data_IF_594284822646
#
_entry.id   IF_594284822646
#
_cell.length_a   1.000
_cell.length_b   1.000
_cell.length_c   1.000
_cell.angle_alpha   90.00
_cell.angle_beta   90.00
_cell.angle_gamma   90.00
#
_symmetry.space_group_name_H-M   'P 1'
#
loop_
_entity.id
_entity.type
_entity.pdbx_description
1 polymer ?
2 polymer ?
3 polymer ?
4 non-polymer ?
5 non-polymer ?
6 water ?
#
# COMPACT_ATOMS: atom_id res chain seq x y z
N UNK A 1 -27.38 -8.90 -0.68
CA UNK A 1 -25.95 -8.66 -0.82
C UNK A 1 -25.16 -9.94 -1.14
N UNK A 2 -24.64 -10.05 -2.37
CA UNK A 2 -23.70 -11.10 -2.73
C UNK A 2 -22.27 -10.63 -2.45
N UNK A 3 -21.55 -11.38 -1.61
CA UNK A 3 -20.22 -10.96 -1.18
C UNK A 3 -19.25 -12.15 -1.07
N UNK A 4 -17.96 -11.92 -1.40
CA UNK A 4 -16.87 -12.87 -1.08
C UNK A 4 -16.15 -12.43 0.19
N UNK A 5 -15.95 -13.36 1.14
CA UNK A 5 -15.23 -13.05 2.37
C UNK A 5 -14.17 -14.11 2.62
N UNK A 6 -12.92 -13.69 2.74
CA UNK A 6 -11.80 -14.58 2.95
C UNK A 6 -11.44 -14.69 4.43
N UNK A 7 -11.03 -15.90 4.82
CA UNK A 7 -10.51 -16.15 6.16
C UNK A 7 -9.33 -17.11 6.08
N UNK A 8 -8.60 -17.16 7.20
CA UNK A 8 -7.49 -18.05 7.35
C UNK A 8 -6.41 -17.28 8.06
N UNK A 9 -5.70 -17.94 8.98
CA UNK A 9 -4.53 -17.32 9.61
C UNK A 9 -3.54 -16.84 8.56
N UNK A 10 -3.06 -15.61 8.75
CA UNK A 10 -2.12 -15.05 7.82
C UNK A 10 -0.67 -15.03 8.28
N UNK A 11 -0.37 -15.33 9.56
CA UNK A 11 1.02 -15.35 10.05
C UNK A 11 1.52 -16.78 10.16
N UNK A 12 2.58 -17.07 9.43
CA UNK A 12 3.15 -18.39 9.27
C UNK A 12 4.64 -18.35 9.61
N UNK A 13 5.12 -19.43 10.21
CA UNK A 13 6.57 -19.63 10.23
C UNK A 13 7.00 -20.28 8.92
N UNK A 14 8.24 -20.05 8.47
CA UNK A 14 8.73 -20.74 7.27
C UNK A 14 8.39 -22.21 7.32
N UNK A 15 7.98 -22.77 6.18
CA UNK A 15 7.77 -24.20 5.90
C UNK A 15 6.44 -24.72 6.41
N UNK A 16 5.60 -23.91 7.06
CA UNK A 16 4.23 -24.28 7.36
C UNK A 16 3.39 -24.31 6.08
N UNK A 17 2.14 -24.76 6.23
CA UNK A 17 1.14 -24.81 5.16
C UNK A 17 0.14 -23.69 5.31
N UNK A 18 0.08 -22.80 4.33
CA UNK A 18 -0.92 -21.74 4.29
C UNK A 18 -2.25 -22.31 3.86
N UNK A 19 -3.31 -21.88 4.53
CA UNK A 19 -4.64 -22.41 4.25
C UNK A 19 -5.66 -21.27 4.33
N UNK A 20 -6.31 -20.98 3.21
CA UNK A 20 -7.21 -19.85 3.09
C UNK A 20 -8.52 -20.32 2.52
N UNK A 21 -9.58 -19.72 3.01
CA UNK A 21 -10.94 -20.04 2.61
C UNK A 21 -11.61 -18.78 2.10
N UNK A 22 -12.39 -18.93 1.05
CA UNK A 22 -13.15 -17.85 0.45
C UNK A 22 -14.61 -18.31 0.46
N UNK A 23 -15.46 -17.66 1.25
CA UNK A 23 -16.86 -18.04 1.39
C UNK A 23 -17.69 -17.05 0.63
N UNK A 24 -18.61 -17.54 -0.18
CA UNK A 24 -19.59 -16.69 -0.86
C UNK A 24 -20.87 -16.68 -0.01
N UNK A 25 -21.49 -15.51 0.11
CA UNK A 25 -22.80 -15.41 0.77
C UNK A 25 -23.72 -14.55 -0.11
N UNK A 26 -25.01 -14.92 -0.11
CA UNK A 26 -26.01 -14.32 -0.98
C UNK A 26 -26.16 -15.02 -2.31
N UNK A 27 -25.28 -15.98 -2.60
CA UNK A 27 -25.33 -16.78 -3.83
C UNK A 27 -24.81 -18.17 -3.47
N UNK A 28 -25.04 -19.11 -4.37
CA UNK A 28 -24.48 -20.45 -4.24
C UNK A 28 -23.15 -20.54 -5.00
N UNK A 29 -22.17 -21.24 -4.39
CA UNK A 29 -20.91 -21.49 -5.07
C UNK A 29 -21.09 -22.25 -6.37
N UNK A 30 -22.17 -23.03 -6.51
CA UNK A 30 -22.39 -23.82 -7.73
C UNK A 30 -23.00 -23.03 -8.89
N UNK A 31 -23.38 -21.78 -8.67
CA UNK A 31 -24.00 -20.98 -9.72
C UNK A 31 -23.14 -21.03 -10.98
N UNK A 32 -23.69 -21.36 -12.13
CA UNK A 32 -22.84 -21.71 -13.28
C UNK A 32 -22.22 -20.51 -13.96
N UNK A 33 -21.21 -20.81 -14.76
CA UNK A 33 -20.60 -19.83 -15.66
C UNK A 33 -19.94 -18.68 -14.88
N UNK A 34 -19.30 -18.99 -13.76
CA UNK A 34 -18.34 -18.10 -13.13
C UNK A 34 -16.93 -18.72 -13.15
N UNK A 35 -15.93 -17.87 -13.33
CA UNK A 35 -14.53 -18.26 -13.24
C UNK A 35 -13.98 -17.76 -11.90
N UNK A 36 -13.58 -18.68 -11.05
CA UNK A 36 -13.05 -18.39 -9.73
C UNK A 36 -11.52 -18.42 -9.71
N UNK A 37 -10.90 -17.41 -9.12
CA UNK A 37 -9.45 -17.27 -9.16
C UNK A 37 -8.89 -17.00 -7.78
N UNK A 38 -7.71 -17.55 -7.55
CA UNK A 38 -6.83 -17.04 -6.51
C UNK A 38 -5.71 -16.26 -7.20
N UNK A 39 -5.45 -15.04 -6.67
CA UNK A 39 -4.46 -14.08 -7.15
C UNK A 39 -3.70 -13.59 -5.94
N UNK A 40 -2.40 -13.31 -6.12
CA UNK A 40 -1.65 -12.73 -5.01
C UNK A 40 -0.80 -11.54 -5.44
N UNK A 41 -0.48 -10.73 -4.43
CA UNK A 41 0.26 -9.49 -4.65
C UNK A 41 1.24 -9.21 -3.50
N UNK A 42 2.56 -9.37 -3.72
CA UNK A 42 3.55 -8.86 -2.74
C UNK A 42 3.49 -7.33 -2.62
N UNK A 43 3.84 -6.82 -1.42
CA UNK A 43 3.74 -5.38 -1.16
C UNK A 43 4.61 -4.58 -2.14
N UNK A 44 3.98 -3.59 -2.79
CA UNK A 44 4.60 -2.74 -3.79
C UNK A 44 4.68 -3.31 -5.20
N UNK A 45 4.32 -4.57 -5.41
CA UNK A 45 4.57 -5.26 -6.67
C UNK A 45 3.25 -5.60 -7.37
N UNK A 46 3.35 -6.35 -8.46
CA UNK A 46 2.22 -6.64 -9.32
C UNK A 46 1.46 -7.89 -8.90
N UNK A 47 0.52 -8.29 -9.75
CA UNK A 47 -0.39 -9.37 -9.41
C UNK A 47 0.09 -10.66 -10.05
N UNK A 48 -0.12 -11.77 -9.35
CA UNK A 48 0.24 -13.07 -9.89
C UNK A 48 -0.96 -14.00 -9.76
N UNK A 49 -1.38 -14.59 -10.88
CA UNK A 49 -2.54 -15.48 -10.85
C UNK A 49 -2.04 -16.84 -10.35
N UNK A 50 -2.64 -17.32 -9.25
CA UNK A 50 -2.24 -18.61 -8.68
C UNK A 50 -2.94 -19.75 -9.38
N UNK A 51 -4.25 -19.62 -9.52
CA UNK A 51 -4.98 -20.62 -10.27
C UNK A 51 -6.48 -20.40 -10.16
N UNK A 52 -7.25 -21.37 -10.65
CA UNK A 52 -8.67 -21.17 -10.62
C UNK A 52 -9.44 -22.25 -11.34
N UNK A 53 -10.76 -22.05 -11.39
CA UNK A 53 -11.66 -23.09 -11.86
C UNK A 53 -12.92 -22.45 -12.43
N UNK A 54 -13.62 -23.17 -13.30
CA UNK A 54 -14.95 -22.74 -13.73
C UNK A 54 -15.99 -23.39 -12.85
N UNK A 55 -17.04 -22.65 -12.47
CA UNK A 55 -18.01 -23.22 -11.54
C UNK A 55 -18.84 -24.37 -12.17
N UNK A 56 -18.91 -24.48 -13.51
CA UNK A 56 -19.67 -25.53 -14.20
C UNK A 56 -18.87 -26.81 -14.54
N UNK A 57 -17.58 -26.88 -14.25
CA UNK A 57 -16.84 -28.11 -14.47
C UNK A 57 -16.06 -28.39 -13.20
N UNK A 58 -15.31 -29.48 -13.20
CA UNK A 58 -14.67 -29.90 -11.96
C UNK A 58 -13.15 -29.80 -12.04
N UNK A 59 -12.62 -29.40 -13.18
CA UNK A 59 -11.21 -29.13 -13.35
C UNK A 59 -10.79 -27.92 -12.54
N UNK A 60 -9.54 -27.91 -12.10
CA UNK A 60 -8.95 -26.69 -11.62
C UNK A 60 -7.61 -26.53 -12.30
N UNK A 61 -7.25 -25.27 -12.55
CA UNK A 61 -6.10 -24.89 -13.35
C UNK A 61 -5.10 -24.12 -12.51
N UNK A 62 -3.82 -24.41 -12.71
CA UNK A 62 -2.77 -23.94 -11.82
C UNK A 62 -1.71 -23.21 -12.63
N UNK A 63 -1.20 -22.09 -12.09
CA UNK A 63 0.05 -21.51 -12.59
C UNK A 63 1.21 -22.51 -12.41
N UNK A 64 1.94 -22.84 -13.48
CA UNK A 64 3.13 -23.73 -13.35
C UNK A 64 4.22 -23.21 -12.41
N UNK A 65 4.31 -21.91 -12.15
CA UNK A 65 5.36 -21.46 -11.24
C UNK A 65 5.07 -21.88 -9.80
N UNK A 66 3.82 -22.25 -9.48
CA UNK A 66 3.45 -22.63 -8.13
C UNK A 66 2.84 -24.02 -8.01
N UNK A 67 2.53 -24.70 -9.13
CA UNK A 67 1.74 -25.92 -9.11
C UNK A 67 2.30 -27.02 -8.18
N UNK A 68 3.62 -27.11 -7.96
CA UNK A 68 4.11 -28.18 -7.09
C UNK A 68 3.68 -28.00 -5.64
N UNK A 69 3.26 -26.80 -5.24
CA UNK A 69 3.01 -26.52 -3.84
C UNK A 69 1.57 -26.19 -3.51
N UNK A 70 0.70 -25.97 -4.51
CA UNK A 70 -0.62 -25.47 -4.18
C UNK A 70 -1.70 -26.45 -4.58
N UNK A 71 -2.73 -26.50 -3.75
CA UNK A 71 -3.94 -27.24 -4.03
C UNK A 71 -5.10 -26.26 -3.94
N UNK A 72 -5.90 -26.20 -5.01
CA UNK A 72 -7.06 -25.34 -5.02
C UNK A 72 -8.30 -26.23 -5.11
N UNK A 73 -9.29 -25.95 -4.25
CA UNK A 73 -10.43 -26.86 -4.15
C UNK A 73 -11.72 -26.13 -3.79
N UNK A 74 -12.78 -26.90 -3.62
CA UNK A 74 -14.13 -26.37 -3.56
C UNK A 74 -15.02 -27.31 -2.78
N UNK A 75 -15.78 -26.77 -1.83
CA UNK A 75 -16.73 -27.54 -1.04
C UNK A 75 -18.09 -26.89 -1.17
N UNK A 76 -18.97 -27.52 -1.96
CA UNK A 76 -20.28 -26.93 -2.25
C UNK A 76 -21.23 -26.97 -1.05
N UNK A 77 -21.12 -27.98 -0.17
CA UNK A 77 -21.97 -27.98 1.01
C UNK A 77 -21.78 -26.73 1.87
N UNK A 78 -20.54 -26.21 1.99
CA UNK A 78 -20.29 -25.02 2.79
C UNK A 78 -20.00 -23.78 1.97
N UNK A 79 -20.23 -23.82 0.66
CA UNK A 79 -19.96 -22.69 -0.23
C UNK A 79 -18.53 -22.13 -0.08
N UNK A 80 -17.53 -23.02 0.08
CA UNK A 80 -16.13 -22.62 0.28
C UNK A 80 -15.27 -22.88 -0.98
N UNK A 81 -14.40 -21.94 -1.29
CA UNK A 81 -13.39 -22.04 -2.35
C UNK A 81 -12.06 -21.88 -1.62
N UNK A 82 -11.12 -22.81 -1.83
CA UNK A 82 -10.00 -22.94 -0.90
C UNK A 82 -8.65 -22.93 -1.60
N UNK A 83 -7.67 -22.40 -0.88
CA UNK A 83 -6.29 -22.37 -1.30
C UNK A 83 -5.46 -23.00 -0.21
N UNK A 84 -4.64 -23.97 -0.59
CA UNK A 84 -3.62 -24.54 0.29
C UNK A 84 -2.25 -24.41 -0.38
N UNK A 85 -1.28 -23.88 0.37
CA UNK A 85 0.09 -23.72 -0.12
C UNK A 85 1.04 -24.40 0.86
N UNK A 86 1.77 -25.41 0.38
CA UNK A 86 2.67 -26.12 1.29
C UNK A 86 4.06 -25.48 1.28
N UNK A 87 4.83 -25.73 2.34
CA UNK A 87 6.22 -25.25 2.53
C UNK A 87 6.37 -23.78 2.20
N UNK A 88 5.60 -22.93 2.88
CA UNK A 88 5.78 -21.51 2.54
C UNK A 88 7.17 -21.03 3.00
N UNK A 89 7.67 -20.02 2.32
CA UNK A 89 8.94 -19.43 2.57
C UNK A 89 8.91 -17.91 2.53
N UNK A 90 10.07 -17.28 2.40
CA UNK A 90 10.12 -15.81 2.38
C UNK A 90 9.32 -15.23 1.22
N UNK A 91 9.40 -15.85 0.07
CA UNK A 91 8.69 -15.40 -1.09
C UNK A 91 7.19 -15.47 -1.20
N UNK A 92 6.53 -16.13 -0.30
CA UNK A 92 5.12 -16.23 -0.32
C UNK A 92 4.39 -15.13 0.40
N UNK A 93 5.11 -14.22 1.03
CA UNK A 93 4.53 -13.11 1.74
C UNK A 93 3.82 -12.25 0.76
N UNK A 94 2.53 -11.96 0.95
CA UNK A 94 1.72 -11.24 -0.04
C UNK A 94 0.29 -11.09 0.47
N UNK A 95 -0.48 -10.24 -0.20
CA UNK A 95 -1.93 -10.18 0.00
C UNK A 95 -2.56 -11.16 -0.99
N UNK A 96 -3.39 -12.07 -0.47
CA UNK A 96 -4.03 -13.09 -1.30
C UNK A 96 -5.51 -12.74 -1.48
N UNK A 97 -5.97 -12.71 -2.72
CA UNK A 97 -7.35 -12.41 -3.07
C UNK A 97 -8.00 -13.61 -3.76
N UNK A 98 -9.29 -13.78 -3.53
CA UNK A 98 -10.12 -14.55 -4.45
C UNK A 98 -11.00 -13.62 -5.28
N UNK A 99 -11.40 -14.13 -6.43
CA UNK A 99 -12.24 -13.41 -7.35
C UNK A 99 -13.27 -14.38 -7.95
N UNK A 100 -14.50 -13.90 -8.14
CA UNK A 100 -15.49 -14.62 -8.95
C UNK A 100 -15.92 -13.72 -10.09
N UNK A 101 -15.66 -14.14 -11.34
CA UNK A 101 -15.93 -13.30 -12.50
C UNK A 101 -16.83 -14.02 -13.51
N UNK A 102 -17.71 -13.28 -14.19
CA UNK A 102 -18.63 -13.93 -15.12
C UNK A 102 -17.85 -14.53 -16.27
N UNK A 103 -18.25 -15.71 -16.70
CA UNK A 103 -17.85 -16.18 -18.02
C UNK A 103 -18.76 -15.48 -19.01
N UNK A 104 -18.24 -14.41 -19.64
CA UNK A 104 -19.06 -13.40 -20.32
C UNK A 104 -19.98 -14.03 -21.36
N UNK A 105 -19.50 -15.05 -22.08
CA UNK A 105 -20.28 -15.57 -23.21
C UNK A 105 -21.53 -16.36 -22.79
N UNK A 106 -21.67 -16.75 -21.53
CA UNK A 106 -22.83 -17.50 -21.08
C UNK A 106 -23.44 -16.87 -19.85
N UNK A 107 -23.04 -15.63 -19.54
CA UNK A 107 -23.41 -15.01 -18.29
C UNK A 107 -23.12 -13.51 -18.35
N UNK A 108 -24.00 -12.70 -18.94
CA UNK A 108 -23.72 -11.28 -19.06
C UNK A 108 -24.17 -10.46 -17.87
N UNK A 109 -25.11 -10.96 -17.05
CA UNK A 109 -25.69 -10.18 -15.95
C UNK A 109 -25.36 -10.69 -14.55
N UNK A 110 -24.45 -11.65 -14.39
CA UNK A 110 -23.97 -11.99 -13.07
C UNK A 110 -22.93 -10.98 -12.52
N UNK A 111 -22.66 -11.05 -11.22
CA UNK A 111 -21.89 -10.00 -10.56
C UNK A 111 -20.43 -10.46 -10.36
N UNK A 112 -19.48 -9.65 -10.85
CA UNK A 112 -18.04 -9.83 -10.61
C UNK A 112 -17.67 -9.42 -9.19
N UNK A 113 -17.07 -10.33 -8.39
CA UNK A 113 -16.78 -10.06 -6.98
C UNK A 113 -15.32 -10.29 -6.61
N UNK A 114 -14.87 -9.57 -5.60
CA UNK A 114 -13.54 -9.81 -5.04
C UNK A 114 -13.66 -9.95 -3.52
N UNK A 115 -12.76 -10.78 -2.98
CA UNK A 115 -12.53 -10.76 -1.55
C UNK A 115 -11.87 -9.46 -1.10
N UNK A 116 -11.86 -9.26 0.21
CA UNK A 116 -11.16 -8.11 0.79
C UNK A 116 -9.64 -8.30 0.82
N UNK A 117 -9.15 -9.51 0.52
CA UNK A 117 -7.73 -9.82 0.59
C UNK A 117 -7.38 -10.26 2.00
N UNK A 118 -6.43 -11.17 2.13
CA UNK A 118 -5.86 -11.56 3.41
C UNK A 118 -4.36 -11.38 3.32
N UNK A 119 -3.78 -10.71 4.31
CA UNK A 119 -2.34 -10.39 4.29
C UNK A 119 -1.62 -11.55 4.95
N UNK A 120 -0.72 -12.18 4.19
CA UNK A 120 0.02 -13.35 4.62
C UNK A 120 1.47 -12.93 4.84
N UNK A 121 1.97 -13.17 6.04
CA UNK A 121 3.34 -12.91 6.42
C UNK A 121 4.02 -14.23 6.72
N UNK A 122 5.17 -14.48 6.16
CA UNK A 122 5.90 -15.67 6.44
C UNK A 122 7.15 -15.21 7.09
N UNK A 123 7.30 -15.52 8.34
CA UNK A 123 8.37 -14.97 9.13
C UNK A 123 8.63 -15.87 10.32
N UNK A 124 9.85 -15.79 10.84
CA UNK A 124 10.23 -16.40 12.12
C UNK A 124 9.86 -15.56 13.33
N UNK A 125 9.55 -14.27 13.17
CA UNK A 125 9.13 -13.42 14.28
C UNK A 125 7.88 -13.94 14.99
N UNK A 126 7.76 -13.56 16.26
CA UNK A 126 6.59 -13.80 17.10
C UNK A 126 5.76 -12.54 17.22
N UNK A 127 4.46 -12.74 17.46
CA UNK A 127 3.56 -11.66 17.75
C UNK A 127 4.10 -10.76 18.86
N UNK A 128 4.15 -9.47 18.60
CA UNK A 128 4.72 -8.49 19.53
C UNK A 128 3.99 -7.16 19.38
N UNK A 129 3.42 -6.66 20.47
CA UNK A 129 2.81 -5.36 20.46
C UNK A 129 3.89 -4.28 20.39
N UNK A 130 3.51 -3.07 19.98
CA UNK A 130 4.47 -1.98 19.75
C UNK A 130 4.79 -1.19 21.00
N UNK A 131 5.99 -0.62 21.00
CA UNK A 131 6.37 0.45 21.90
C UNK A 131 6.13 1.79 21.19
N UNK A 132 5.61 2.76 21.91
CA UNK A 132 5.16 4.01 21.34
C UNK A 132 5.89 5.16 22.03
N UNK A 133 6.55 5.99 21.24
CA UNK A 133 7.19 7.19 21.77
C UNK A 133 6.62 8.47 21.19
N UNK A 134 6.20 9.41 22.01
CA UNK A 134 5.75 10.70 21.48
C UNK A 134 6.88 11.45 20.79
N UNK A 135 6.52 12.18 19.73
CA UNK A 135 7.36 13.16 19.02
C UNK A 135 6.76 14.55 19.30
N UNK A 136 7.43 15.30 20.23
CA UNK A 136 7.00 16.57 20.78
C UNK A 136 7.22 17.70 19.79
N UNK A 137 6.24 18.60 19.66
CA UNK A 137 6.41 19.78 18.80
C UNK A 137 7.58 20.65 19.25
N UNK A 138 8.10 21.41 18.30
CA UNK A 138 9.15 22.39 18.59
C UNK A 138 8.51 23.65 19.19
N UNK A 139 9.34 24.60 19.59
CA UNK A 139 8.82 25.84 20.15
C UNK A 139 8.19 26.70 19.04
N UNK A 140 7.12 27.40 19.40
CA UNK A 140 6.36 28.26 18.50
C UNK A 140 7.22 29.34 17.86
N UNK A 141 7.17 29.43 16.53
CA UNK A 141 7.98 30.40 15.80
C UNK A 141 7.24 31.73 15.57
N UNK A 142 5.96 31.68 15.22
CA UNK A 142 5.20 32.90 15.00
C UNK A 142 3.82 32.74 15.63
N UNK A 143 3.09 33.85 15.69
CA UNK A 143 1.74 33.84 16.26
C UNK A 143 0.86 32.80 15.57
N UNK A 144 0.97 32.69 14.25
CA UNK A 144 0.08 31.90 13.42
C UNK A 144 0.79 30.72 12.73
N UNK A 145 1.96 30.30 13.21
CA UNK A 145 2.67 29.17 12.66
C UNK A 145 1.91 27.85 12.94
N UNK A 146 2.18 26.84 12.11
CA UNK A 146 1.66 25.51 12.43
C UNK A 146 2.74 24.69 13.12
N UNK A 147 2.33 23.98 14.17
CA UNK A 147 3.16 23.01 14.86
C UNK A 147 2.91 21.61 14.33
N UNK A 148 3.96 20.80 14.32
CA UNK A 148 3.82 19.39 14.01
C UNK A 148 4.10 18.57 15.26
N UNK A 149 3.29 17.53 15.48
CA UNK A 149 3.56 16.58 16.57
C UNK A 149 3.22 15.18 16.06
N UNK A 150 3.69 14.17 16.77
CA UNK A 150 3.42 12.84 16.24
C UNK A 150 3.70 11.78 17.29
N UNK A 151 3.58 10.51 16.85
CA UNK A 151 4.18 9.45 17.64
C UNK A 151 4.77 8.34 16.78
N UNK A 152 5.89 7.85 17.25
CA UNK A 152 6.64 6.76 16.66
C UNK A 152 6.17 5.43 17.27
N UNK A 153 5.87 4.49 16.39
CA UNK A 153 5.27 3.20 16.72
C UNK A 153 6.21 2.11 16.23
N UNK A 154 6.92 1.47 17.13
CA UNK A 154 7.98 0.60 16.66
C UNK A 154 7.98 -0.78 17.34
N UNK A 155 8.72 -1.68 16.71
CA UNK A 155 9.06 -2.98 17.28
C UNK A 155 7.83 -3.84 17.46
N UNK A 156 6.95 -3.83 16.46
CA UNK A 156 5.76 -4.63 16.50
C UNK A 156 5.82 -5.60 15.34
N UNK A 157 4.96 -6.66 15.41
CA UNK A 157 4.79 -7.75 14.46
C UNK A 157 3.50 -8.50 14.78
N UNK A 158 2.72 -8.91 13.80
CA UNK A 158 2.85 -8.54 12.38
C UNK A 158 2.21 -7.14 12.09
N UNK A 159 2.28 -6.68 10.85
CA UNK A 159 1.40 -5.63 10.43
C UNK A 159 -0.05 -6.08 10.59
N UNK A 160 -1.01 -5.14 10.65
CA UNK A 160 -0.92 -3.66 10.71
C UNK A 160 -1.18 -3.10 12.14
N UNK A 161 -0.83 -1.85 12.37
CA UNK A 161 -1.32 -1.05 13.47
C UNK A 161 -2.22 0.04 12.88
N UNK A 162 -3.12 0.57 13.70
CA UNK A 162 -3.86 1.77 13.31
C UNK A 162 -3.60 2.86 14.34
N UNK A 163 -3.39 4.06 13.84
CA UNK A 163 -3.21 5.24 14.67
C UNK A 163 -4.40 6.15 14.43
N UNK A 164 -5.09 6.50 15.49
CA UNK A 164 -6.03 7.59 15.43
C UNK A 164 -5.56 8.68 16.41
N UNK A 165 -6.19 9.85 16.34
CA UNK A 165 -5.83 10.96 17.19
C UNK A 165 -7.06 11.47 17.92
N UNK A 166 -6.89 11.75 19.22
CA UNK A 166 -8.00 12.14 20.09
C UNK A 166 -9.22 11.23 19.88
N UNK A 167 -9.00 9.91 20.00
CA UNK A 167 -10.06 8.90 19.82
C UNK A 167 -10.77 9.08 18.50
N UNK A 168 -10.03 9.47 17.46
CA UNK A 168 -10.58 9.65 16.14
C UNK A 168 -11.33 10.94 15.90
N UNK A 169 -11.29 11.90 16.83
CA UNK A 169 -11.99 13.15 16.59
C UNK A 169 -11.12 14.19 15.88
N UNK A 170 -9.85 13.88 15.62
CA UNK A 170 -8.91 14.75 14.91
C UNK A 170 -8.40 14.01 13.68
N UNK A 171 -8.83 14.44 12.47
CA UNK A 171 -8.49 13.78 11.19
C UNK A 171 -7.83 14.70 10.17
N UNK A 172 -8.11 15.99 10.22
CA UNK A 172 -7.43 16.90 9.31
C UNK A 172 -5.95 16.97 9.65
N UNK A 173 -5.11 16.91 8.62
CA UNK A 173 -3.65 17.00 8.76
C UNK A 173 -2.95 15.75 9.26
N UNK A 174 -3.65 14.64 9.49
CA UNK A 174 -3.01 13.43 9.98
C UNK A 174 -2.37 12.69 8.79
N UNK A 175 -1.09 12.34 8.93
CA UNK A 175 -0.38 11.52 7.97
C UNK A 175 0.18 10.32 8.73
N UNK A 176 -0.25 9.11 8.40
CA UNK A 176 0.35 7.91 8.98
C UNK A 176 1.18 7.22 7.90
N UNK A 177 2.47 7.10 8.13
CA UNK A 177 3.37 6.63 7.07
C UNK A 177 3.33 5.10 6.95
N UNK A 178 3.56 4.56 5.75
CA UNK A 178 3.64 3.10 5.61
C UNK A 178 4.74 2.52 6.52
N UNK A 179 4.52 1.30 6.98
CA UNK A 179 5.49 0.68 7.90
C UNK A 179 6.71 0.22 7.12
N UNK A 180 7.84 0.17 7.80
CA UNK A 180 9.06 -0.37 7.23
C UNK A 180 9.47 -1.59 8.05
N UNK A 181 9.78 -2.69 7.35
CA UNK A 181 10.35 -3.88 7.94
C UNK A 181 11.81 -3.68 8.29
N UNK A 182 12.15 -3.77 9.58
CA UNK A 182 13.53 -3.64 10.04
C UNK A 182 14.28 -4.97 9.89
N UNK A 183 15.60 -4.91 10.05
CA UNK A 183 16.35 -6.15 9.90
C UNK A 183 16.14 -7.09 11.08
N UNK A 184 15.69 -6.57 12.22
CA UNK A 184 15.27 -7.40 13.34
C UNK A 184 14.05 -8.24 13.02
N UNK A 185 13.35 -7.99 11.91
CA UNK A 185 12.13 -8.70 11.61
C UNK A 185 10.86 -8.01 12.05
N UNK A 186 10.98 -6.96 12.86
CA UNK A 186 9.89 -6.16 13.38
C UNK A 186 9.68 -4.93 12.49
N UNK A 187 8.51 -4.31 12.61
CA UNK A 187 8.12 -3.18 11.81
C UNK A 187 8.14 -1.90 12.65
N UNK A 188 8.10 -0.75 11.96
CA UNK A 188 7.92 0.53 12.63
C UNK A 188 7.47 1.61 11.67
N UNK A 189 6.80 2.63 12.25
CA UNK A 189 6.26 3.75 11.49
C UNK A 189 6.12 4.97 12.40
N UNK A 190 5.79 6.12 11.80
CA UNK A 190 5.40 7.30 12.55
C UNK A 190 4.05 7.79 12.06
N UNK A 191 3.29 8.40 12.98
CA UNK A 191 2.05 9.10 12.66
C UNK A 191 2.24 10.54 13.08
N UNK A 192 1.91 11.48 12.20
CA UNK A 192 2.09 12.89 12.52
C UNK A 192 0.80 13.65 12.23
N UNK A 193 0.68 14.80 12.86
CA UNK A 193 -0.45 15.69 12.63
C UNK A 193 0.08 17.13 12.73
N UNK A 194 -0.46 18.01 11.90
CA UNK A 194 -0.13 19.42 11.95
C UNK A 194 -1.31 20.11 12.61
N UNK A 195 -1.02 20.99 13.56
CA UNK A 195 -2.06 21.75 14.27
C UNK A 195 -1.62 23.22 14.39
N UNK A 196 -2.60 24.10 14.68
CA UNK A 196 -2.24 25.51 14.93
C UNK A 196 -1.46 25.60 16.22
N UNK A 197 -0.30 26.26 16.18
CA UNK A 197 0.51 26.32 17.39
C UNK A 197 -0.23 27.04 18.52
N UNK A 198 -1.16 27.94 18.18
CA UNK A 198 -1.93 28.62 19.23
C UNK A 198 -2.68 27.63 20.13
N UNK A 199 -3.19 26.53 19.56
CA UNK A 199 -3.94 25.51 20.28
C UNK A 199 -3.08 24.57 21.11
N UNK A 200 -1.75 24.74 21.17
CA UNK A 200 -0.96 23.80 21.95
C UNK A 200 -1.18 23.97 23.45
N UNK A 201 -1.61 25.14 23.89
CA UNK A 201 -1.75 25.38 25.32
C UNK A 201 -3.16 25.07 25.79
N UNK A 202 -4.10 25.04 24.86
CA UNK A 202 -5.50 24.89 25.20
C UNK A 202 -6.08 23.51 24.87
N UNK A 203 -5.42 22.73 24.02
CA UNK A 203 -5.97 21.49 23.50
C UNK A 203 -4.95 20.37 23.68
N UNK A 204 -5.45 19.20 24.11
CA UNK A 204 -4.63 18.03 24.40
C UNK A 204 -4.58 17.10 23.18
N UNK A 205 -3.44 16.47 22.98
CA UNK A 205 -3.22 15.61 21.82
C UNK A 205 -2.77 14.25 22.29
N UNK A 206 -3.52 13.23 21.89
CA UNK A 206 -3.25 11.84 22.25
C UNK A 206 -3.28 10.99 20.98
N UNK A 207 -2.22 10.24 20.74
CA UNK A 207 -2.33 9.21 19.71
C UNK A 207 -2.79 7.88 20.30
N UNK A 208 -3.69 7.22 19.59
CA UNK A 208 -4.27 5.94 19.98
C UNK A 208 -3.78 4.89 18.99
N UNK A 209 -2.82 4.09 19.41
CA UNK A 209 -2.32 2.97 18.65
C UNK A 209 -3.12 1.74 19.00
N UNK A 210 -3.65 1.07 17.99
CA UNK A 210 -4.33 -0.21 18.14
C UNK A 210 -3.59 -1.24 17.30
N UNK A 211 -3.05 -2.27 17.96
CA UNK A 211 -2.40 -3.41 17.32
C UNK A 211 -3.28 -4.65 17.57
N UNK A 212 -4.24 -4.85 16.65
CA UNK A 212 -5.20 -5.95 16.77
C UNK A 212 -4.57 -7.33 16.82
N UNK A 213 -3.56 -7.69 16.00
CA UNK A 213 -2.94 -9.03 16.14
C UNK A 213 -2.45 -9.37 17.56
N UNK A 214 -2.07 -8.41 18.39
CA UNK A 214 -1.71 -8.73 19.76
C UNK A 214 -2.75 -8.28 20.77
N UNK A 215 -3.88 -7.71 20.31
CA UNK A 215 -4.92 -7.19 21.22
C UNK A 215 -4.41 -6.08 22.12
N UNK A 216 -3.52 -5.26 21.59
CA UNK A 216 -2.86 -4.23 22.37
C UNK A 216 -3.38 -2.87 21.96
N UNK A 217 -3.62 -2.03 22.95
CA UNK A 217 -3.92 -0.63 22.70
C UNK A 217 -2.94 0.22 23.51
N UNK A 218 -2.39 1.24 22.88
CA UNK A 218 -1.50 2.19 23.55
C UNK A 218 -2.00 3.60 23.30
N UNK A 219 -2.08 4.40 24.35
CA UNK A 219 -2.62 5.76 24.25
C UNK A 219 -1.59 6.69 24.84
N UNK A 220 -0.92 7.48 24.00
CA UNK A 220 0.15 8.34 24.48
C UNK A 220 -0.22 9.81 24.30
N UNK A 221 -0.06 10.58 25.37
CA UNK A 221 -0.24 12.02 25.27
C UNK A 221 1.03 12.64 24.71
N UNK A 222 0.87 13.59 23.79
CA UNK A 222 1.99 14.33 23.22
C UNK A 222 1.91 15.75 23.77
N UNK A 223 2.96 16.19 24.47
CA UNK A 223 3.02 17.52 25.08
C UNK A 223 4.36 18.15 24.77
N UNK A 224 4.41 19.48 24.89
CA UNK A 224 5.68 20.20 24.74
C UNK A 224 6.58 19.91 25.94
N UNK A 225 7.88 19.77 25.67
CA UNK A 225 8.84 19.40 26.71
C UNK A 225 9.04 20.55 27.72
N UNK A 226 9.08 20.19 29.01
CA UNK A 226 9.24 21.16 30.10
C UNK A 226 10.73 21.22 30.44
N UNK A 227 11.35 22.37 30.17
CA UNK A 227 12.79 22.59 30.42
C UNK A 227 13.16 22.42 31.90
N UNK B 1 2.82 -19.19 -20.00
CA UNK B 1 3.92 -18.36 -20.44
C UNK B 1 3.54 -17.49 -21.62
N UNK B 2 2.83 -16.40 -21.35
CA UNK B 2 2.66 -15.30 -22.29
C UNK B 2 3.04 -14.04 -21.52
N UNK B 3 4.11 -13.38 -21.91
CA UNK B 3 4.54 -12.18 -21.19
C UNK B 3 3.68 -11.01 -21.57
N UNK B 4 3.36 -10.19 -20.59
CA UNK B 4 2.69 -8.92 -20.82
C UNK B 4 3.68 -7.84 -20.43
N UNK B 5 4.05 -6.98 -21.38
CA UNK B 5 4.99 -5.90 -21.14
C UNK B 5 4.23 -4.59 -21.14
N UNK B 6 4.16 -3.95 -19.97
CA UNK B 6 3.35 -2.77 -19.75
C UNK B 6 4.23 -1.51 -19.62
N UNK B 7 3.77 -0.39 -20.18
CA UNK B 7 4.60 0.79 -20.21
C UNK B 7 3.70 2.00 -20.23
N UNK B 8 4.08 3.08 -19.57
CA UNK B 8 5.27 3.16 -18.71
C UNK B 8 5.05 2.55 -17.31
N UNK B 9 6.08 2.45 -16.46
CA UNK B 9 5.84 1.93 -15.11
C UNK B 9 5.10 2.95 -14.25
N UNK B 10 5.24 4.25 -14.59
CA UNK B 10 4.55 5.31 -13.86
C UNK B 10 4.30 6.49 -14.78
N UNK B 11 3.24 7.24 -14.49
CA UNK B 11 2.98 8.40 -15.30
C UNK B 11 2.28 9.49 -14.51
N UNK B 12 2.51 10.72 -14.95
CA UNK B 12 2.15 11.91 -14.20
C UNK B 12 1.46 12.86 -15.17
N UNK B 13 0.21 13.26 -14.91
CA UNK B 13 -0.37 14.29 -15.77
C UNK B 13 -1.36 15.16 -15.00
N UNK B 14 -1.63 16.36 -15.54
CA UNK B 14 -2.52 17.31 -14.87
C UNK B 14 -3.96 16.86 -14.98
N UNK B 15 -4.80 17.34 -14.07
CA UNK B 15 -6.24 17.10 -14.20
C UNK B 15 -6.68 17.59 -15.56
N UNK B 16 -7.45 16.77 -16.26
CA UNK B 16 -7.93 17.10 -17.58
C UNK B 16 -7.07 16.63 -18.73
N UNK B 17 -5.85 16.21 -18.48
CA UNK B 17 -5.04 15.74 -19.59
C UNK B 17 -5.48 14.34 -20.03
N UNK B 18 -4.85 13.87 -21.08
CA UNK B 18 -5.15 12.63 -21.75
C UNK B 18 -3.95 11.71 -21.60
N UNK B 19 -4.14 10.54 -20.96
CA UNK B 19 -2.99 9.65 -20.78
C UNK B 19 -3.26 8.29 -21.42
N UNK B 20 -2.19 7.65 -21.86
CA UNK B 20 -2.29 6.29 -22.35
C UNK B 20 -1.27 5.37 -21.64
N UNK B 21 -1.71 4.14 -21.37
CA UNK B 21 -0.85 3.03 -20.97
C UNK B 21 -0.86 2.01 -22.11
N UNK B 22 0.31 1.47 -22.43
CA UNK B 22 0.32 0.44 -23.45
C UNK B 22 0.77 -0.88 -22.85
N UNK B 23 0.39 -1.94 -23.54
CA UNK B 23 0.63 -3.31 -23.09
C UNK B 23 0.90 -4.16 -24.33
N UNK B 24 2.07 -4.77 -24.43
CA UNK B 24 2.30 -5.69 -25.54
C UNK B 24 2.56 -7.13 -25.09
N UNK B 25 1.91 -8.05 -25.78
CA UNK B 25 1.94 -9.46 -25.47
C UNK B 25 3.03 -10.16 -26.26
N UNK B 26 3.64 -11.18 -25.67
CA UNK B 26 4.69 -11.92 -26.34
C UNK B 26 4.16 -12.79 -27.48
N UNK B 27 2.86 -12.95 -27.62
CA UNK B 27 2.34 -13.69 -28.76
C UNK B 27 0.90 -13.26 -28.97
N UNK B 28 0.35 -13.63 -30.12
CA UNK B 28 -0.97 -13.11 -30.48
C UNK B 28 -2.02 -13.57 -29.47
N UNK B 29 -2.76 -12.61 -28.91
CA UNK B 29 -3.79 -12.92 -27.93
C UNK B 29 -5.15 -12.43 -28.40
N UNK B 30 -5.27 -12.10 -29.69
CA UNK B 30 -6.53 -11.64 -30.30
C UNK B 30 -7.04 -10.44 -29.52
N UNK B 31 -8.25 -10.45 -29.01
CA UNK B 31 -8.73 -9.38 -28.16
C UNK B 31 -9.10 -9.91 -26.78
N UNK B 32 -8.35 -10.92 -26.32
CA UNK B 32 -8.56 -11.53 -24.99
C UNK B 32 -7.70 -10.78 -23.97
N UNK B 33 -8.10 -9.53 -23.71
CA UNK B 33 -7.35 -8.61 -22.87
C UNK B 33 -8.29 -7.81 -21.99
N UNK B 34 -7.95 -7.72 -20.71
CA UNK B 34 -8.71 -6.96 -19.72
C UNK B 34 -7.80 -5.90 -19.13
N UNK B 35 -8.39 -4.81 -18.67
CA UNK B 35 -7.66 -3.79 -17.90
C UNK B 35 -8.33 -3.65 -16.55
N UNK B 36 -7.49 -3.62 -15.50
CA UNK B 36 -7.93 -3.47 -14.10
C UNK B 36 -7.34 -2.21 -13.48
N UNK B 37 -8.12 -1.63 -12.57
CA UNK B 37 -7.70 -0.50 -11.75
C UNK B 37 -7.60 -0.99 -10.31
N UNK B 38 -6.52 -0.64 -9.63
CA UNK B 38 -6.42 -0.95 -8.20
C UNK B 38 -6.08 0.31 -7.40
N UNK B 39 -7.03 0.73 -6.56
CA UNK B 39 -6.77 1.83 -5.62
C UNK B 39 -6.00 1.28 -4.43
N UNK B 40 -5.28 2.18 -3.76
CA UNK B 40 -4.36 1.77 -2.69
C UNK B 40 -5.10 1.01 -1.59
N UNK B 41 -4.57 -0.15 -1.22
CA UNK B 41 -5.18 -0.93 -0.16
C UNK B 41 -6.45 -1.68 -0.53
N UNK B 42 -6.85 -1.67 -1.81
CA UNK B 42 -8.12 -2.25 -2.25
C UNK B 42 -7.87 -3.40 -3.22
N UNK B 43 -8.92 -4.18 -3.48
CA UNK B 43 -8.84 -5.20 -4.51
C UNK B 43 -8.94 -4.56 -5.90
N UNK B 44 -8.30 -5.16 -6.89
CA UNK B 44 -8.51 -4.71 -8.26
C UNK B 44 -9.97 -4.64 -8.61
N UNK B 45 -10.29 -3.88 -9.66
CA UNK B 45 -11.64 -3.73 -10.17
C UNK B 45 -11.50 -3.59 -11.67
N UNK B 46 -12.22 -4.40 -12.43
CA UNK B 46 -11.98 -4.45 -13.87
C UNK B 46 -12.64 -3.26 -14.52
N UNK B 47 -11.90 -2.58 -15.37
CA UNK B 47 -12.39 -1.48 -16.18
C UNK B 47 -12.95 -1.98 -17.48
N UNK B 48 -12.27 -2.92 -18.12
CA UNK B 48 -12.87 -3.42 -19.34
C UNK B 48 -12.32 -4.81 -19.67
N UNK B 49 -13.11 -5.57 -20.47
CA UNK B 49 -12.74 -6.85 -21.10
C UNK B 49 -12.84 -6.74 -22.63
N UNK B 50 -12.48 -7.83 -23.34
CA UNK B 50 -12.49 -7.93 -24.80
C UNK B 50 -11.82 -6.69 -25.42
N UNK B 51 -10.75 -6.22 -24.79
CA UNK B 51 -9.92 -5.12 -25.26
C UNK B 51 -10.53 -3.74 -25.00
N UNK B 52 -11.88 -3.62 -25.14
CA UNK B 52 -12.51 -2.31 -25.20
C UNK B 52 -13.92 -2.23 -24.67
N UNK B 53 -14.49 -3.30 -24.13
CA UNK B 53 -15.86 -3.31 -23.62
C UNK B 53 -15.89 -2.90 -22.15
N UNK B 54 -16.24 -1.66 -21.87
CA UNK B 54 -16.38 -1.21 -20.49
C UNK B 54 -17.38 -2.03 -19.70
N UNK B 55 -17.03 -2.27 -18.44
CA UNK B 55 -17.88 -2.81 -17.40
C UNK B 55 -18.85 -1.74 -16.92
N UNK B 56 -19.95 -2.20 -16.33
CA UNK B 56 -20.95 -1.31 -15.78
C UNK B 56 -20.33 -0.43 -14.71
N UNK B 57 -20.74 0.85 -14.68
CA UNK B 57 -20.26 1.74 -13.65
C UNK B 57 -18.95 2.42 -13.95
N UNK B 58 -18.29 2.07 -15.06
CA UNK B 58 -16.98 2.58 -15.38
C UNK B 58 -17.16 3.85 -16.23
N UNK B 59 -16.68 5.00 -15.77
CA UNK B 59 -16.81 6.25 -16.54
C UNK B 59 -16.34 6.11 -17.98
N UNK B 60 -17.00 6.83 -18.87
CA UNK B 60 -16.73 6.71 -20.30
C UNK B 60 -15.45 7.41 -20.73
N UNK B 61 -14.76 8.14 -19.82
CA UNK B 61 -13.42 8.67 -20.14
C UNK B 61 -12.36 7.56 -20.29
N UNK B 62 -12.60 6.36 -19.77
CA UNK B 62 -11.70 5.23 -19.99
C UNK B 62 -12.03 4.57 -21.31
N UNK B 63 -11.01 4.21 -22.09
CA UNK B 63 -11.28 3.47 -23.31
C UNK B 63 -10.08 2.59 -23.65
N UNK B 64 -10.31 1.52 -24.40
CA UNK B 64 -9.22 0.67 -24.80
C UNK B 64 -9.26 0.39 -26.29
N UNK B 65 -8.11 -0.05 -26.79
CA UNK B 65 -8.00 -0.36 -28.18
C UNK B 65 -6.92 -1.41 -28.31
N UNK B 66 -6.90 -2.09 -29.46
CA UNK B 66 -5.84 -3.02 -29.79
C UNK B 66 -6.41 -4.37 -30.17
N UNK B 67 -5.69 -5.07 -31.04
CA UNK B 67 -5.99 -6.45 -31.37
C UNK B 67 -4.68 -7.08 -31.79
N UNK B 68 -4.45 -8.31 -31.33
CA UNK B 68 -3.23 -9.01 -31.70
C UNK B 68 -2.16 -8.99 -30.63
N UNK B 69 -1.16 -8.11 -30.75
CA UNK B 69 -0.11 -8.09 -29.75
C UNK B 69 0.05 -6.76 -29.02
N UNK B 70 -0.60 -5.66 -29.44
CA UNK B 70 -0.41 -4.36 -28.80
C UNK B 70 -1.75 -3.75 -28.42
N UNK B 71 -1.79 -3.18 -27.22
CA UNK B 71 -3.05 -2.72 -26.63
C UNK B 71 -2.83 -1.43 -25.88
N UNK B 72 -3.84 -0.57 -25.89
CA UNK B 72 -3.76 0.73 -25.26
C UNK B 72 -4.96 0.91 -24.37
N UNK B 73 -4.73 1.37 -23.15
CA UNK B 73 -5.76 1.97 -22.33
C UNK B 73 -5.55 3.48 -22.34
N UNK B 74 -6.63 4.22 -22.52
CA UNK B 74 -6.61 5.69 -22.57
C UNK B 74 -7.54 6.23 -21.50
N UNK B 75 -7.12 7.31 -20.87
CA UNK B 75 -7.98 8.06 -19.97
C UNK B 75 -8.10 9.47 -20.57
N UNK B 76 -9.34 9.84 -20.93
CA UNK B 76 -9.58 11.02 -21.75
C UNK B 76 -9.35 12.30 -20.98
N UNK B 77 -9.91 12.37 -19.76
CA UNK B 77 -9.84 13.58 -18.95
C UNK B 77 -9.44 13.12 -17.55
N UNK B 78 -8.13 12.99 -17.33
CA UNK B 78 -7.64 12.46 -16.04
C UNK B 78 -8.24 13.24 -14.87
N UNK B 79 -8.80 12.49 -13.90
CA UNK B 79 -9.48 13.00 -12.73
C UNK B 79 -8.71 12.62 -11.45
N UNK B 80 -8.93 13.31 -10.34
CA UNK B 80 -8.24 12.91 -9.09
C UNK B 80 -8.63 11.53 -8.59
N UNK B 81 -9.88 11.13 -8.79
CA UNK B 81 -10.30 9.80 -8.39
C UNK B 81 -9.57 8.68 -9.18
N UNK B 82 -8.76 9.01 -10.21
CA UNK B 82 -8.04 8.06 -11.05
C UNK B 82 -6.63 7.72 -10.53
N UNK B 83 -6.24 8.20 -9.35
CA UNK B 83 -4.95 7.89 -8.76
C UNK B 83 -4.98 6.41 -8.38
N UNK B 84 -4.21 5.60 -9.09
CA UNK B 84 -4.32 4.16 -8.91
C UNK B 84 -3.20 3.48 -9.67
N UNK B 85 -3.06 2.17 -9.39
CA UNK B 85 -2.31 1.28 -10.25
C UNK B 85 -3.25 0.72 -11.32
N UNK B 86 -2.71 0.43 -12.50
CA UNK B 86 -3.44 -0.16 -13.60
C UNK B 86 -2.66 -1.36 -14.11
N UNK B 87 -3.40 -2.45 -14.41
CA UNK B 87 -2.83 -3.72 -14.88
C UNK B 87 -3.57 -4.21 -16.10
N UNK B 88 -2.83 -4.60 -17.13
CA UNK B 88 -3.46 -5.41 -18.14
C UNK B 88 -3.45 -6.87 -17.70
N UNK B 89 -4.32 -7.66 -18.32
CA UNK B 89 -4.31 -9.11 -18.12
C UNK B 89 -4.74 -9.80 -19.40
N UNK B 90 -4.00 -10.82 -19.83
CA UNK B 90 -4.41 -11.63 -20.97
C UNK B 90 -5.10 -12.90 -20.49
N UNK B 91 -6.07 -13.35 -21.27
CA UNK B 91 -6.78 -14.58 -20.98
C UNK B 91 -7.05 -15.36 -22.25
N UNK B 92 -6.11 -15.29 -23.18
CA UNK B 92 -6.10 -16.16 -24.35
C UNK B 92 -5.66 -17.58 -23.99
N UNK B 93 -4.74 -17.73 -23.04
CA UNK B 93 -4.21 -19.03 -22.61
C UNK B 93 -3.94 -19.06 -21.11
N UNK B 94 -4.12 -20.25 -20.51
CA UNK B 94 -3.56 -20.46 -19.18
C UNK B 94 -2.06 -20.66 -19.26
N UNK B 95 -1.30 -20.15 -18.29
CA UNK B 95 -1.82 -19.38 -17.14
C UNK B 95 -2.16 -17.92 -17.47
N UNK B 96 -3.20 -17.37 -16.84
CA UNK B 96 -3.48 -15.94 -16.88
C UNK B 96 -2.26 -15.16 -16.44
N UNK B 97 -1.95 -14.08 -17.14
CA UNK B 97 -0.78 -13.29 -16.75
C UNK B 97 -1.11 -11.81 -16.84
N UNK B 98 -0.48 -11.03 -15.97
CA UNK B 98 -0.73 -9.61 -15.86
C UNK B 98 0.46 -8.80 -16.35
N UNK B 99 0.19 -7.59 -16.82
CA UNK B 99 1.26 -6.64 -17.00
C UNK B 99 1.82 -6.23 -15.64
N UNK B 100 3.05 -5.74 -15.66
CA UNK B 100 3.71 -5.34 -14.44
C UNK B 100 3.10 -4.14 -13.75
N UNK B 101 2.17 -3.43 -14.40
CA UNK B 101 1.52 -2.36 -13.66
C UNK B 101 1.99 -0.96 -14.05
N UNK B 102 1.10 0.01 -13.88
CA UNK B 102 1.44 1.42 -14.09
C UNK B 102 0.86 2.21 -12.93
N UNK B 103 1.68 3.03 -12.30
CA UNK B 103 1.22 3.94 -11.26
C UNK B 103 0.89 5.32 -11.87
N UNK B 104 -0.29 5.83 -11.57
CA UNK B 104 -0.77 7.10 -12.11
C UNK B 104 -0.74 8.17 -11.02
N UNK B 105 -0.08 9.30 -11.31
CA UNK B 105 -0.02 10.46 -10.43
C UNK B 105 -0.67 11.68 -11.07
N UNK B 106 -1.27 12.54 -10.24
CA UNK B 106 -1.77 13.84 -10.69
C UNK B 106 -0.64 14.86 -10.60
N UNK B 107 -0.38 15.57 -11.70
CA UNK B 107 0.54 16.70 -11.73
C UNK B 107 -0.19 17.96 -11.28
N UNK B 108 0.24 18.55 -10.17
CA UNK B 108 -0.34 19.81 -9.67
C UNK B 108 0.77 20.86 -9.54
N UNK B 109 0.41 22.05 -9.05
CA UNK B 109 1.39 23.12 -8.96
C UNK B 109 2.40 22.86 -7.84
N UNK B 110 3.62 23.34 -8.07
CA UNK B 110 4.70 23.18 -7.12
C UNK B 110 4.33 23.78 -5.77
N UNK B 111 4.56 23.01 -4.71
CA UNK B 111 4.35 23.45 -3.34
C UNK B 111 5.52 22.95 -2.51
N UNK B 112 6.21 23.86 -1.83
CA UNK B 112 7.37 23.51 -1.01
C UNK B 112 6.92 22.76 0.25
N UNK B 113 7.76 21.90 0.81
CA UNK B 113 7.40 21.22 2.06
C UNK B 113 7.56 22.16 3.22
N UNK B 114 6.71 22.00 4.22
CA UNK B 114 7.10 22.53 5.52
C UNK B 114 7.89 21.43 6.23
N UNK B 115 8.92 21.82 6.97
CA UNK B 115 9.96 20.89 7.45
C UNK B 115 10.04 20.96 8.97
N UNK B 116 10.00 19.79 9.62
CA UNK B 116 10.06 19.68 11.08
C UNK B 116 11.03 18.61 11.52
N UNK B 117 11.77 18.88 12.60
CA UNK B 117 12.65 17.87 13.16
C UNK B 117 12.20 17.56 14.59
N UNK B 118 12.34 16.31 15.00
CA UNK B 118 11.87 15.80 16.29
C UNK B 118 13.03 15.13 17.01
N UNK B 119 13.60 15.77 18.01
CA UNK B 119 14.60 15.12 18.86
C UNK B 119 13.97 13.96 19.59
N UNK B 120 14.72 12.86 19.82
CA UNK B 120 14.18 11.76 20.62
C UNK B 120 13.97 12.17 22.08
N UNK B 121 12.82 11.80 22.62
CA UNK B 121 12.53 11.99 24.04
C UNK B 121 13.53 11.24 24.93
N UNK B 122 13.64 11.71 26.18
CA UNK B 122 14.43 11.02 27.19
C UNK B 122 14.06 9.53 27.30
N UNK B 123 12.78 9.19 27.13
CA UNK B 123 12.42 7.77 27.25
C UNK B 123 12.92 6.95 26.07
N UNK B 124 13.07 7.54 24.91
CA UNK B 124 13.65 6.83 23.81
C UNK B 124 15.13 6.65 24.08
N UNK B 125 15.78 7.63 24.63
CA UNK B 125 17.15 7.49 24.94
C UNK B 125 17.33 6.45 26.01
N UNK B 126 16.46 6.41 27.01
CA UNK B 126 16.60 5.37 28.05
C UNK B 126 16.47 3.97 27.45
N UNK B 127 15.71 3.82 26.37
CA UNK B 127 15.44 2.49 25.85
C UNK B 127 16.63 1.80 25.17
N UNK B 128 17.70 2.52 24.91
CA UNK B 128 18.82 1.96 24.22
C UNK B 128 19.03 2.34 22.77
N UNK B 129 17.97 2.54 22.01
CA UNK B 129 18.11 2.96 20.63
C UNK B 129 17.22 4.16 20.28
N UNK B 130 17.70 5.08 19.49
CA UNK B 130 16.92 6.26 19.17
C UNK B 130 16.62 6.50 17.74
N UNK B 131 15.54 7.20 17.47
CA UNK B 131 15.14 7.54 16.13
C UNK B 131 14.94 9.06 16.09
N UNK B 132 15.72 9.77 15.29
CA UNK B 132 15.51 11.19 15.05
C UNK B 132 14.62 11.32 13.83
N UNK B 133 13.53 12.06 13.93
CA UNK B 133 12.59 12.07 12.80
C UNK B 133 12.57 13.45 12.12
N UNK B 134 12.61 13.45 10.80
CA UNK B 134 12.48 14.64 9.98
C UNK B 134 11.24 14.48 9.10
N UNK B 135 10.30 15.41 9.20
CA UNK B 135 9.06 15.37 8.43
C UNK B 135 9.05 16.48 7.39
N UNK B 136 8.63 16.14 6.19
CA UNK B 136 8.32 17.09 5.13
C UNK B 136 6.82 16.98 4.84
N UNK B 137 6.06 18.03 5.14
CA UNK B 137 4.60 17.96 5.04
C UNK B 137 4.11 18.74 3.82
N UNK B 138 3.21 18.09 3.07
CA UNK B 138 2.30 18.67 2.05
C UNK B 138 3.07 19.38 0.93
N UNK B 139 3.79 18.60 0.14
CA UNK B 139 4.66 19.14 -0.89
C UNK B 139 4.46 18.41 -2.22
N UNK B 140 4.87 19.07 -3.32
CA UNK B 140 4.77 18.56 -4.70
C UNK B 140 5.78 19.30 -5.56
N UNK B 141 6.52 18.62 -6.43
CA UNK B 141 6.46 17.18 -6.72
C UNK B 141 7.19 16.33 -5.67
N UNK B 142 7.19 15.03 -5.93
CA UNK B 142 7.64 14.04 -4.94
C UNK B 142 9.16 14.06 -4.78
N UNK B 143 9.90 14.38 -5.83
CA UNK B 143 11.37 14.40 -5.75
C UNK B 143 11.83 15.39 -4.70
N UNK B 144 12.67 14.94 -3.80
CA UNK B 144 13.13 15.78 -2.71
C UNK B 144 14.40 15.14 -2.17
N UNK B 145 15.38 15.95 -1.84
CA UNK B 145 16.62 15.41 -1.31
C UNK B 145 16.73 15.79 0.17
N UNK B 146 16.78 14.78 1.04
CA UNK B 146 16.84 14.95 2.49
C UNK B 146 18.14 14.35 2.95
N UNK B 147 19.02 15.18 3.51
CA UNK B 147 20.31 14.68 3.99
C UNK B 147 20.43 14.92 5.48
N UNK B 148 21.03 13.96 6.18
CA UNK B 148 21.34 14.08 7.59
C UNK B 148 22.77 14.57 7.80
N UNK B 149 22.92 15.59 8.64
CA UNK B 149 24.22 16.11 9.05
C UNK B 149 24.29 16.06 10.59
N UNK B 150 25.33 15.41 11.08
CA UNK B 150 25.58 15.20 12.50
C UNK B 150 26.89 15.91 12.85
N UNK B 151 26.85 16.87 13.72
CA UNK B 151 27.99 17.70 14.04
C UNK B 151 28.57 18.31 12.80
N UNK B 152 27.72 18.60 11.83
CA UNK B 152 28.11 19.26 10.61
C UNK B 152 28.46 18.35 9.45
N UNK B 153 28.66 17.06 9.68
CA UNK B 153 29.11 16.16 8.61
C UNK B 153 27.97 15.25 8.15
N UNK B 154 27.99 14.95 6.85
CA UNK B 154 26.97 14.11 6.22
C UNK B 154 27.00 12.69 6.79
N UNK B 155 25.84 12.16 7.16
CA UNK B 155 25.70 10.82 7.69
C UNK B 155 24.91 10.02 6.70
N UNK B 156 25.41 8.87 6.29
CA UNK B 156 24.85 8.22 5.12
C UNK B 156 23.90 7.06 5.45
N UNK B 157 24.35 6.11 6.26
CA UNK B 157 23.71 4.81 6.21
C UNK B 157 22.78 4.36 7.33
N UNK B 158 22.23 5.26 8.12
CA UNK B 158 21.32 4.80 9.16
C UNK B 158 19.94 5.41 9.03
N UNK B 159 19.56 5.89 7.85
CA UNK B 159 18.29 6.57 7.70
C UNK B 159 17.43 5.82 6.70
N UNK B 160 16.14 5.98 6.85
CA UNK B 160 15.18 5.38 5.94
C UNK B 160 14.08 6.38 5.70
N UNK B 161 13.55 6.38 4.49
CA UNK B 161 12.48 7.29 4.13
C UNK B 161 11.17 6.57 3.90
N UNK B 162 10.10 7.27 4.20
CA UNK B 162 8.78 6.71 4.02
C UNK B 162 7.88 7.81 3.48
N UNK B 163 7.05 7.46 2.50
CA UNK B 163 6.28 8.47 1.81
C UNK B 163 4.83 8.06 1.74
N UNK B 164 3.95 8.99 2.05
CA UNK B 164 2.51 8.81 1.91
C UNK B 164 2.11 8.68 0.44
N UNK B 165 0.92 8.16 0.23
CA UNK B 165 0.26 8.23 -1.06
C UNK B 165 -0.10 9.69 -1.35
N UNK B 166 -0.23 10.02 -2.64
CA UNK B 166 -0.75 11.34 -3.00
C UNK B 166 -2.11 11.58 -2.32
N UNK B 167 -2.24 12.72 -1.66
CA UNK B 167 -3.45 13.08 -0.92
C UNK B 167 -4.63 13.30 -1.86
N UNK B 168 -5.78 12.72 -1.53
CA UNK B 168 -6.91 12.81 -2.45
C UNK B 168 -7.51 14.21 -2.51
N UNK B 169 -7.36 14.99 -1.43
CA UNK B 169 -7.82 16.38 -1.38
C UNK B 169 -6.88 17.34 -2.14
N UNK B 170 -5.60 17.45 -1.74
CA UNK B 170 -4.75 18.47 -2.35
C UNK B 170 -3.64 17.93 -3.27
N UNK B 171 -3.57 16.60 -3.49
CA UNK B 171 -2.64 15.98 -4.43
C UNK B 171 -1.15 16.13 -4.05
N UNK B 172 -0.84 16.41 -2.79
CA UNK B 172 0.53 16.51 -2.31
C UNK B 172 0.98 15.24 -1.59
N UNK B 173 2.27 15.21 -1.32
CA UNK B 173 2.94 14.16 -0.59
C UNK B 173 3.41 14.64 0.79
N UNK B 174 3.59 13.69 1.70
CA UNK B 174 4.39 13.96 2.88
C UNK B 174 5.41 12.84 3.06
N UNK B 175 6.46 13.13 3.81
CA UNK B 175 7.59 12.24 3.84
C UNK B 175 8.21 12.27 5.23
N UNK B 176 8.69 11.12 5.68
CA UNK B 176 9.48 11.03 6.89
C UNK B 176 10.84 10.45 6.56
N UNK B 177 11.88 11.03 7.14
CA UNK B 177 13.22 10.47 7.08
C UNK B 177 13.58 10.21 8.53
N UNK B 178 13.87 8.95 8.86
CA UNK B 178 14.12 8.51 10.23
C UNK B 178 15.58 8.08 10.33
N UNK B 179 16.30 8.65 11.29
CA UNK B 179 17.70 8.34 11.56
C UNK B 179 17.77 7.50 12.84
N UNK B 180 18.17 6.22 12.70
CA UNK B 180 18.16 5.28 13.81
C UNK B 180 19.58 4.97 14.29
N UNK B 181 19.79 5.23 15.55
CA UNK B 181 21.05 5.06 16.13
C UNK B 181 20.94 4.46 17.45
N UNK B 182 22.04 3.96 17.94
CA UNK B 182 22.09 3.46 19.26
C UNK B 182 22.22 4.63 20.19
N UNK B 183 21.88 4.45 21.43
CA UNK B 183 21.99 5.51 22.39
C UNK B 183 23.40 6.02 22.56
N UNK B 184 24.39 5.14 22.53
CA UNK B 184 25.74 5.55 22.56
C UNK B 184 26.26 6.39 21.38
N UNK B 185 26.02 6.13 20.07
CA UNK B 185 26.47 7.09 19.00
C UNK B 185 25.66 8.35 19.16
N UNK B 186 24.40 8.26 19.53
CA UNK B 186 23.58 9.43 19.69
C UNK B 186 24.08 10.37 20.72
N UNK B 187 24.55 9.88 21.83
CA UNK B 187 25.07 10.73 22.84
C UNK B 187 26.47 11.19 22.61
N UNK B 188 27.10 10.71 21.58
CA UNK B 188 28.44 11.14 21.30
C UNK B 188 28.48 12.31 20.36
N UNK B 189 27.32 12.76 19.93
CA UNK B 189 27.23 13.86 19.05
C UNK B 189 26.32 14.91 19.59
N UNK B 190 26.57 16.14 19.21
CA UNK B 190 25.81 17.25 19.64
C UNK B 190 24.76 17.85 18.72
N UNK B 191 25.08 18.07 17.47
CA UNK B 191 24.17 18.71 16.56
C UNK B 191 23.62 17.81 15.53
N UNK B 192 22.31 17.78 15.42
CA UNK B 192 21.59 16.96 14.50
C UNK B 192 20.78 17.85 13.61
N UNK B 193 20.86 17.66 12.32
CA UNK B 193 20.23 18.55 11.36
C UNK B 193 19.77 17.72 10.17
N UNK B 194 18.61 18.05 9.64
CA UNK B 194 18.24 17.56 8.32
C UNK B 194 18.12 18.74 7.37
N UNK B 195 18.68 18.52 6.20
CA UNK B 195 18.78 19.54 5.18
C UNK B 195 17.95 19.06 4.00
N UNK B 196 16.94 19.85 3.63
CA UNK B 196 15.98 19.51 2.59
C UNK B 196 16.19 20.40 1.36
N UNK B 197 16.26 19.76 0.20
CA UNK B 197 16.32 20.41 -1.11
C UNK B 197 15.09 20.00 -1.89
N UNK B 198 14.41 20.99 -2.50
CA UNK B 198 13.17 20.74 -3.23
C UNK B 198 12.96 21.87 -4.25
N UNK B 199 12.37 21.52 -5.40
CA UNK B 199 12.05 22.55 -6.40
C UNK B 199 11.26 23.72 -5.81
N UNK B 200 10.47 23.50 -4.75
CA UNK B 200 9.71 24.59 -4.14
C UNK B 200 10.49 25.50 -3.18
N UNK B 201 11.77 25.24 -2.93
CA UNK B 201 12.53 26.06 -1.97
C UNK B 201 13.66 26.78 -2.70
N UNK B 202 13.88 28.06 -2.38
CA UNK B 202 14.85 28.81 -3.19
C UNK B 202 16.30 28.47 -2.86
N UNK B 203 16.53 27.74 -1.78
CA UNK B 203 17.82 27.19 -1.36
C UNK B 203 17.54 26.21 -0.22
N UNK B 204 18.49 25.35 0.15
CA UNK B 204 18.15 24.27 1.10
C UNK B 204 17.64 24.79 2.45
N UNK B 205 16.64 24.10 3.02
CA UNK B 205 16.14 24.41 4.36
C UNK B 205 16.79 23.45 5.35
N UNK B 206 17.43 23.98 6.39
CA UNK B 206 17.97 23.13 7.45
C UNK B 206 17.16 23.29 8.73
N UNK B 207 16.72 22.18 9.32
CA UNK B 207 16.13 22.17 10.65
C UNK B 207 17.04 21.37 11.56
N UNK B 208 17.38 21.94 12.71
CA UNK B 208 18.37 21.29 13.54
C UNK B 208 18.05 21.51 15.01
N UNK B 209 18.77 20.80 15.85
CA UNK B 209 18.71 20.86 17.30
C UNK B 209 20.02 20.47 17.89
N UNK B 210 20.25 20.84 19.13
CA UNK B 210 21.43 20.49 19.85
C UNK B 210 21.00 19.54 20.90
N UNK B 211 21.56 18.37 20.95
CA UNK B 211 21.18 17.39 21.92
C UNK B 211 21.39 17.85 23.34
N UNK B 212 20.40 17.68 24.18
CA UNK B 212 20.48 18.06 25.57
C UNK B 212 19.94 19.43 25.93
N UNK B 213 19.27 20.11 25.00
CA UNK B 213 18.67 21.42 25.30
C UNK B 213 17.27 21.53 24.72
N UNK C 1 -10.01 -16.84 -25.12
CA UNK C 1 -10.31 -18.25 -25.27
C UNK C 1 -10.45 -18.89 -23.89
N UNK C 2 -9.90 -18.27 -22.85
CA UNK C 2 -9.90 -18.94 -21.56
C UNK C 2 -10.37 -17.99 -20.45
N UNK C 3 -10.73 -18.57 -19.32
CA UNK C 3 -11.10 -17.75 -18.18
C UNK C 3 -12.41 -17.02 -18.36
N UNK C 4 -12.40 -15.68 -18.28
CA UNK C 4 -13.66 -14.99 -18.48
C UNK C 4 -14.10 -15.09 -19.94
N UNK C 5 -13.19 -15.43 -20.85
CA UNK C 5 -13.51 -15.63 -22.24
C UNK C 5 -13.61 -17.09 -22.67
N UNK C 6 -13.88 -17.98 -21.73
CA UNK C 6 -14.15 -19.37 -22.08
C UNK C 6 -15.49 -19.44 -22.79
N UNK C 7 -15.61 -20.35 -23.75
CA UNK C 7 -16.92 -20.71 -24.28
C UNK C 7 -17.15 -22.20 -24.13
N UNK C 8 -18.33 -22.54 -23.64
CA UNK C 8 -18.73 -23.95 -23.47
C UNK C 8 -19.83 -24.34 -24.44
X LIG D 1 -18.76 -21.00 6.30
X LIG D 1 -18.79 -22.44 6.57
X LIG D 1 -19.67 -20.31 7.20
X LIG D 1 -17.40 -20.50 6.51
X LIG D 1 -19.16 -20.77 4.91
X LIG E 1 -18.18 -8.98 -24.54
X LIG E 1 -17.23 -10.02 -24.17
X LIG E 1 -18.97 -8.57 -23.38
X LIG E 1 -17.45 -7.82 -25.06
X LIG E 1 -19.08 -9.49 -25.57
X LIG F 1 -0.81 17.95 6.28
#
# INVERSE_FOLDING_TARGET
>A
EVQLVESGPGVMKPSETLSLICAVSGDTISSPYYFWSWVRQPRGKGLEWIGGLYSNTMDVYYNPSLQSRVTISRDTSKNHFSLKVTSVTDTDTAVYYCARERVVAHNYYGLDLWGQGVAVTVSSASTKGPSVFPLAPSSRSTSESTAALGCLVKDYFPEPVTVSWNSGSLTSGVHTFPAVLQSSGLYSLSSVVTVPSSSLGTQTYVCNVNHKPSNTKVDKRVEIKTCG
>B
DIQMTQSPSSLSASVGDRVTITCRASQDIKNSLSWYQQKLGKAPRRLMHHSSTLETGVPSRFSGSGYGTEFTLSINSLQPEDIAAYYCQQYEDFPLTFGGGTQVEIKRTVAAPSVFIFPPSEDQVKSGTVSVVCLLNNFYPREASVKWKVDGALKTGNSQESVTEQDSKDNTYSLSSTLTLSSTEYQSHKVYACEVTHQGLSSPVTKSFNRGEC
>C
AVGIGAVF
>D hetero
1 SO4 S O1 O2 O3 O4
>E hetero
1 SO4 S O1 O2 O3 O4
>F hetero
1 CA CA
#
